data_IF_859625825917
#
_entry.id   IF_859625825917
#
_cell.length_a   1.000
_cell.length_b   1.000
_cell.length_c   1.000
_cell.angle_alpha   90.00
_cell.angle_beta   90.00
_cell.angle_gamma   90.00
#
_symmetry.space_group_name_H-M   'P 1'
#
loop_
_entity.id
_entity.type
_entity.pdbx_description
1 polymer ?
#
# COMPACT_ATOMS: atom_id res chain seq x y z
N UNK A 1 -22.96 5.26 -32.01
CA UNK A 1 -23.09 4.29 -32.39
C UNK A 1 -22.21 2.87 -33.12
N UNK A 2 -21.70 2.14 -32.21
CA UNK A 2 -21.57 0.79 -32.43
C UNK A 2 -23.04 -0.20 -32.19
N UNK A 3 -23.83 -1.19 -33.09
CA UNK A 3 -24.28 -1.64 -33.22
C UNK A 3 -24.35 -3.35 -32.75
N UNK A 4 -22.85 -3.92 -32.43
CA UNK A 4 -22.92 -4.95 -31.85
C UNK A 4 -21.01 -5.06 -30.87
N UNK A 5 -21.28 -5.61 -29.99
CA UNK A 5 -19.61 -6.07 -29.11
C UNK A 5 -19.71 -7.42 -29.61
N UNK A 6 -18.61 -8.01 -30.01
CA UNK A 6 -18.26 -9.28 -30.03
C UNK A 6 -16.77 -9.40 -29.20
N UNK A 7 -17.24 -9.88 -28.07
CA UNK A 7 -16.03 -10.48 -27.28
C UNK A 7 -15.72 -11.67 -27.08
N UNK A 8 -14.52 -11.78 -27.46
CA UNK A 8 -13.97 -13.12 -27.43
C UNK A 8 -14.39 -13.93 -25.98
N UNK A 9 -14.70 -15.60 -26.52
CA UNK A 9 -14.83 -16.38 -25.26
C UNK A 9 -13.94 -16.91 -23.83
N UNK A 10 -12.52 -15.95 -24.68
CA UNK A 10 -11.08 -16.65 -23.89
C UNK A 10 -10.90 -15.28 -22.95
N UNK A 11 -11.72 -14.15 -23.21
CA UNK A 11 -11.15 -12.82 -22.26
C UNK A 11 -11.70 -13.52 -20.96
N UNK A 12 -10.32 -13.53 -19.80
CA UNK A 12 -10.57 -13.63 -18.64
C UNK A 12 -10.40 -12.38 -17.39
N UNK A 13 -9.86 -11.41 -18.20
CA UNK A 13 -9.69 -10.14 -17.41
C UNK A 13 -10.44 -8.93 -18.70
N UNK A 14 -10.90 -8.20 -18.11
CA UNK A 14 -11.37 -6.62 -18.86
C UNK A 14 -11.09 -5.54 -18.03
N UNK A 15 -10.75 -4.71 -18.30
CA UNK A 15 -10.72 -3.05 -17.74
C UNK A 15 -11.16 -2.46 -18.58
N UNK A 16 -11.77 -1.24 -18.42
CA UNK A 16 -12.75 -0.08 -18.88
C UNK A 16 -12.76 1.10 -18.54
N UNK A 17 -12.49 2.54 -19.04
CA UNK A 17 -12.69 3.53 -19.18
C UNK A 17 -13.65 3.89 -19.67
N UNK A 18 -14.78 3.98 -18.72
CA UNK A 18 -16.17 4.42 -19.47
C UNK A 18 -17.45 4.75 -18.97
N UNK A 19 -17.95 5.84 -19.20
CA UNK A 19 -19.61 6.93 -18.06
C UNK A 19 -20.59 6.46 -18.83
N UNK A 20 -20.66 5.69 -19.83
CA UNK A 20 -22.12 5.45 -20.76
C UNK A 20 -21.59 4.14 -21.03
N UNK A 21 -22.07 2.74 -20.30
CA UNK A 21 -22.13 1.26 -21.32
C UNK A 21 -23.63 1.73 -21.54
N UNK A 22 -24.17 0.67 -22.54
CA UNK A 22 -24.88 0.40 -23.09
C UNK A 22 -25.32 -0.96 -22.70
N UNK A 23 -26.71 -1.22 -22.45
CA UNK A 23 -27.28 -2.94 -22.56
C UNK A 23 -26.89 -3.45 -23.41
N UNK A 24 -26.88 -3.50 -24.47
CA UNK A 24 -26.21 -4.42 -25.47
C UNK A 24 -24.57 -4.66 -24.68
N UNK A 25 -23.87 -3.61 -24.29
CA UNK A 25 -22.30 -4.04 -23.66
C UNK A 25 -22.84 -5.31 -22.80
N UNK A 26 -23.65 -4.87 -21.62
CA UNK A 26 -23.79 -5.44 -20.94
C UNK A 26 -24.10 -7.47 -21.23
N UNK A 27 -25.40 -7.41 -22.04
CA UNK A 27 -26.06 -8.18 -22.50
C UNK A 27 -24.19 -9.38 -23.04
N UNK A 28 -23.36 -9.07 -23.90
CA UNK A 28 -22.19 -9.47 -24.17
C UNK A 28 -21.72 -9.86 -23.67
N UNK A 29 -21.30 -9.01 -22.71
CA UNK A 29 -20.33 -9.57 -21.20
C UNK A 29 -21.02 -10.68 -20.49
N UNK A 30 -22.02 -10.80 -20.33
CA UNK A 30 -22.75 -11.99 -20.00
C UNK A 30 -22.99 -13.07 -20.31
N UNK A 31 -22.24 -12.90 -22.06
CA UNK A 31 -22.09 -14.10 -22.75
C UNK A 31 -20.72 -14.42 -21.97
N UNK A 32 -19.39 -14.27 -21.76
CA UNK A 32 -18.42 -14.02 -21.72
C UNK A 32 -18.02 -14.79 -20.24
N UNK A 33 -18.04 -16.79 -20.12
CA UNK A 33 -18.17 -17.37 -18.94
C UNK A 33 -16.88 -16.73 -18.63
N UNK A 34 -15.80 -17.06 -19.34
CA UNK A 34 -14.42 -17.02 -18.68
C UNK A 34 -13.76 -15.55 -17.95
N UNK A 35 -14.77 -14.51 -17.97
CA UNK A 35 -14.60 -13.55 -17.55
C UNK A 35 -14.52 -13.69 -15.82
N UNK A 36 -13.57 -13.30 -15.24
CA UNK A 36 -13.25 -13.64 -13.67
C UNK A 36 -12.69 -12.05 -13.05
N UNK A 37 -12.13 -11.09 -14.02
CA UNK A 37 -11.52 -10.11 -13.44
C UNK A 37 -12.54 -9.49 -14.23
N UNK A 38 -13.22 -7.60 -13.47
CA UNK A 38 -13.97 -6.76 -13.99
C UNK A 38 -13.66 -5.31 -13.64
N UNK A 39 -12.62 -4.46 -14.47
CA UNK A 39 -12.60 -3.22 -13.65
C UNK A 39 -12.94 -2.33 -14.52
N UNK A 40 -13.81 -1.38 -13.86
CA UNK A 40 -14.63 0.09 -14.05
C UNK A 40 -14.17 1.05 -13.89
N UNK A 41 -14.27 2.06 -14.70
CA UNK A 41 -13.55 3.41 -14.26
C UNK A 41 -14.65 4.23 -14.60
N UNK A 42 -15.34 4.71 -14.01
CA UNK A 42 -16.00 6.23 -13.97
C UNK A 42 -17.98 5.76 -13.95
N UNK A 43 -17.80 4.38 -13.77
CA UNK A 43 -18.49 3.63 -14.26
C UNK A 43 -20.61 4.29 -13.76
N UNK A 44 -21.28 4.81 -15.21
CA UNK A 44 -22.54 5.18 -14.74
C UNK A 44 -23.07 4.12 -15.42
N UNK A 45 -24.02 3.55 -14.43
CA UNK A 45 -25.10 2.45 -14.25
C UNK A 45 -26.67 3.05 -14.26
N UNK A 46 -26.81 2.55 -15.50
CA UNK A 46 -28.44 2.99 -15.57
C UNK A 46 -29.28 1.58 -14.64
N UNK A 47 -30.71 2.03 -14.48
CA UNK A 47 -31.62 0.65 -13.58
C UNK A 47 -31.79 -0.07 -14.50
N UNK A 48 -31.71 -0.09 -15.97
CA UNK A 48 -32.22 -0.81 -17.16
C UNK A 48 -31.34 -2.00 -17.10
N UNK A 49 -29.83 -1.47 -16.78
CA UNK A 49 -28.94 -2.48 -17.23
C UNK A 49 -27.97 -3.60 -15.58
N UNK A 50 -28.41 -3.09 -14.41
CA UNK A 50 -28.59 -3.33 -12.95
C UNK A 50 -28.33 -4.80 -12.91
N UNK A 51 -29.79 -5.40 -13.55
CA UNK A 51 -29.89 -7.25 -13.51
C UNK A 51 -28.99 -7.96 -14.52
N UNK A 52 -28.32 -7.29 -15.43
CA UNK A 52 -27.57 -7.98 -15.94
C UNK A 52 -26.28 -7.87 -15.96
N UNK A 53 -25.89 -6.46 -15.19
CA UNK A 53 -24.55 -6.28 -14.55
C UNK A 53 -24.80 -7.05 -12.91
N UNK A 54 -25.50 -7.08 -12.64
CA UNK A 54 -25.22 -8.10 -11.14
C UNK A 54 -25.69 -9.51 -11.40
N UNK A 55 -25.77 -9.82 -12.38
CA UNK A 55 -25.34 -11.57 -13.12
C UNK A 55 -24.78 -11.72 -13.65
N UNK A 56 -23.62 -11.01 -13.99
CA UNK A 56 -22.13 -11.11 -14.40
C UNK A 56 -21.79 -11.28 -13.27
N UNK A 57 -21.84 -10.16 -12.41
CA UNK A 57 -20.82 -10.38 -10.98
C UNK A 57 -20.82 -11.69 -9.95
N UNK A 58 -21.95 -12.37 -10.46
CA UNK A 58 -22.26 -13.49 -9.42
C UNK A 58 -20.70 -14.86 -10.14
N UNK A 59 -20.31 -14.65 -11.27
CA UNK A 59 -19.35 -15.22 -11.50
C UNK A 59 -17.82 -15.15 -11.61
N UNK A 60 -17.90 -13.58 -11.42
CA UNK A 60 -16.45 -13.01 -10.83
C UNK A 60 -15.70 -13.54 -9.59
N UNK A 61 -14.70 -13.69 -9.85
CA UNK A 61 -13.93 -13.47 -8.67
C UNK A 61 -13.12 -12.30 -8.10
N UNK A 62 -13.02 -11.60 -9.38
CA UNK A 62 -12.39 -9.94 -8.91
C UNK A 62 -13.33 -8.74 -9.68
N UNK A 63 -13.67 -7.72 -9.03
CA UNK A 63 -14.51 -6.60 -8.97
C UNK A 63 -13.44 -5.64 -8.41
N UNK A 64 -13.48 -4.47 -9.28
CA UNK A 64 -13.08 -3.12 -9.36
C UNK A 64 -13.67 -1.97 -9.90
N UNK A 65 -14.61 -1.06 -8.93
CA UNK A 65 -14.70 -0.04 -9.24
C UNK A 65 -14.51 1.23 -8.82
N UNK A 66 -14.02 2.45 -9.90
CA UNK A 66 -13.44 3.40 -9.37
C UNK A 66 -14.27 4.85 -9.85
N UNK A 67 -14.91 5.76 -9.20
CA UNK A 67 -15.77 6.23 -9.73
C UNK A 67 -17.44 5.90 -10.09
N UNK A 68 -18.06 4.89 -9.36
CA UNK A 68 -19.34 4.45 -10.13
C UNK A 68 -20.46 5.53 -8.96
N UNK A 69 -21.47 5.75 -10.26
CA UNK A 69 -22.47 6.40 -10.24
C UNK A 69 -23.46 5.55 -10.23
N UNK A 70 -24.47 5.18 -9.12
CA UNK A 70 -25.62 4.53 -9.27
C UNK A 70 -27.00 4.97 -8.97
N UNK A 71 -27.63 5.31 -9.56
CA UNK A 71 -28.99 5.74 -9.17
C UNK A 71 -30.31 5.00 -8.36
N UNK A 72 -29.88 3.78 -8.50
CA UNK A 72 -31.31 3.07 -8.15
C UNK A 72 -30.87 1.88 -7.13
N UNK A 73 -30.80 0.82 -6.44
CA UNK A 73 -29.98 -0.23 -6.38
C UNK A 73 -30.43 -1.24 -6.66
N UNK A 74 -32.07 -1.58 -7.31
CA UNK A 74 -32.53 -2.57 -8.22
C UNK A 74 -32.76 -3.44 -7.12
N UNK A 75 -32.45 -4.79 -7.75
CA UNK A 75 -32.71 -5.86 -7.56
C UNK A 75 -31.44 -6.61 -7.03
N UNK A 76 -30.64 -5.94 -6.59
CA UNK A 76 -28.85 -6.81 -6.26
C UNK A 76 -29.20 -7.44 -4.52
N UNK A 77 -30.23 -6.78 -4.05
CA UNK A 77 -30.33 -7.35 -2.33
C UNK A 77 -30.84 -8.86 -2.29
N UNK A 78 -31.54 -9.28 -3.48
CA UNK A 78 -31.58 -10.80 -4.15
C UNK A 78 -30.62 -11.55 -4.31
N UNK A 79 -30.14 -11.52 -4.56
CA UNK A 79 -28.46 -11.58 -5.51
C UNK A 79 -27.41 -12.01 -4.24
N UNK A 80 -26.86 -13.90 -4.82
CA UNK A 80 -25.51 -13.52 -3.67
C UNK A 80 -24.34 -13.65 -4.81
N UNK A 81 -23.19 -12.98 -4.11
CA UNK A 81 -22.27 -13.10 -5.06
C UNK A 81 -20.47 -14.23 -4.53
N UNK A 82 -20.67 -15.39 -4.51
CA UNK A 82 -20.48 -15.93 -3.83
C UNK A 82 -18.75 -16.68 -4.32
N UNK A 83 -18.34 -16.46 -5.37
CA UNK A 83 -17.37 -16.31 -6.68
C UNK A 83 -16.37 -15.13 -6.17
N UNK A 84 -16.74 -13.56 -5.41
CA UNK A 84 -16.38 -12.73 -5.06
C UNK A 84 -15.02 -12.99 -4.57
N UNK A 85 -13.72 -12.89 -4.56
CA UNK A 85 -12.73 -12.72 -3.54
C UNK A 85 -12.18 -11.36 -3.30
N UNK A 86 -11.99 -10.70 -4.19
CA UNK A 86 -11.24 -9.34 -4.27
C UNK A 86 -12.46 -8.13 -4.88
N UNK A 87 -12.21 -7.56 -3.71
CA UNK A 87 -13.68 -6.15 -4.18
C UNK A 87 -12.94 -4.78 -3.44
N UNK A 88 -12.67 -4.11 -5.08
CA UNK A 88 -11.84 -2.92 -4.92
C UNK A 88 -12.94 -1.93 -5.31
N UNK A 89 -13.14 -0.17 -4.27
CA UNK A 89 -13.98 0.39 -4.78
C UNK A 89 -12.84 1.82 -4.29
N UNK A 90 -12.97 2.55 -5.17
CA UNK A 90 -12.34 3.62 -5.43
C UNK A 90 -13.07 5.11 -5.61
N UNK A 91 -13.59 6.47 -4.71
CA UNK A 91 -13.48 7.38 -4.87
C UNK A 91 -15.47 7.44 -5.17
N UNK A 92 -15.97 6.45 -3.85
CA UNK A 92 -17.70 6.80 -4.19
C UNK A 92 -17.63 8.15 -3.53
N UNK A 93 -19.37 8.14 -4.09
CA UNK A 93 -20.11 9.11 -4.14
C UNK A 93 -21.17 8.78 -2.98
N UNK A 94 -21.35 9.77 -2.09
CA UNK A 94 -21.73 9.68 -0.64
C UNK A 94 -22.86 9.16 -0.82
N UNK A 95 -24.21 9.06 -1.80
CA UNK A 95 -25.28 8.42 -1.97
C UNK A 95 -25.15 6.56 -2.20
N UNK A 96 -24.36 5.95 -2.11
CA UNK A 96 -23.69 5.20 -2.88
C UNK A 96 -22.83 3.97 -2.07
N UNK A 97 -22.40 4.90 -1.25
CA UNK A 97 -21.47 3.88 0.32
C UNK A 97 -22.44 2.76 1.00
N UNK A 98 -23.42 3.00 1.41
CA UNK A 98 -24.18 2.37 2.13
C UNK A 98 -24.63 1.19 1.12
N UNK A 99 -25.06 1.28 -0.39
CA UNK A 99 -25.19 0.12 -1.17
C UNK A 99 -24.05 -0.89 -1.72
N UNK A 100 -22.74 -0.23 -1.73
CA UNK A 100 -21.69 -1.09 -1.61
C UNK A 100 -21.47 -2.07 -0.75
N UNK A 101 -21.54 -1.42 0.90
CA UNK A 101 -21.92 -2.01 2.15
C UNK A 101 -22.74 -3.42 1.97
N UNK A 102 -23.94 -3.22 1.70
CA UNK A 102 -25.20 -4.58 1.43
C UNK A 102 -24.24 -5.27 -0.03
N UNK A 103 -24.01 -4.50 -1.23
CA UNK A 103 -23.23 -5.35 -1.88
C UNK A 103 -22.37 -6.58 -1.06
N UNK A 104 -20.98 -6.15 -0.34
CA UNK A 104 -20.45 -6.69 -0.02
C UNK A 104 -20.87 -7.99 1.03
N UNK A 105 -21.94 -7.68 1.83
CA UNK A 105 -22.57 -8.79 2.77
C UNK A 105 -22.97 -10.02 1.97
N UNK A 106 -23.37 -9.72 0.61
CA UNK A 106 -23.63 -10.85 -0.29
C UNK A 106 -22.39 -11.75 -0.94
N UNK A 107 -21.05 -11.11 -0.37
CA UNK A 107 -19.69 -11.81 -0.73
C UNK A 107 -19.49 -12.76 0.07
N UNK A 108 -19.97 -13.92 0.49
CA UNK A 108 -19.60 -14.81 1.78
C UNK A 108 -17.83 -15.58 1.17
N UNK A 109 -17.70 -15.41 0.21
CA UNK A 109 -15.90 -15.83 -0.16
C UNK A 109 -14.84 -14.94 0.10
N UNK A 110 -15.12 -13.28 0.33
CA UNK A 110 -14.48 -11.75 0.70
C UNK A 110 -12.85 -12.96 1.04
N UNK A 111 -11.66 -12.04 0.65
CA UNK A 111 -10.99 -12.75 1.02
C UNK A 111 -9.76 -11.39 1.03
N UNK A 112 -10.05 -10.50 0.29
CA UNK A 112 -9.85 -9.22 -0.12
C UNK A 112 -10.32 -8.24 -0.03
N UNK A 113 -10.33 -6.95 0.41
CA UNK A 113 -11.04 -5.67 0.54
C UNK A 113 -9.94 -4.51 0.45
N UNK A 114 -10.42 -3.43 -0.93
CA UNK A 114 -9.68 -2.36 -1.04
C UNK A 114 -10.71 -0.77 -1.00
N UNK A 115 -11.32 -0.37 0.41
CA UNK A 115 -11.87 1.12 -0.16
C UNK A 115 -10.83 2.39 -0.27
N UNK A 116 -10.88 2.88 -1.01
CA UNK A 116 -10.22 4.54 -1.31
C UNK A 116 -11.64 5.46 -1.14
N UNK A 117 -11.45 6.66 -0.56
CA UNK A 117 -12.38 7.32 -0.24
C UNK A 117 -12.04 8.48 0.31
N UNK A 118 -12.16 9.55 -0.64
CA UNK A 118 -12.09 10.90 -0.21
C UNK A 118 -13.05 12.01 1.02
N UNK A 119 -14.50 11.26 0.06
CA UNK A 119 -15.60 11.80 0.45
C UNK A 119 -16.57 10.95 1.68
N UNK A 120 -15.95 9.46 1.71
CA UNK A 120 -16.42 8.82 2.67
C UNK A 120 -17.32 9.05 4.17
N UNK A 121 -18.58 8.65 4.35
CA UNK A 121 -19.30 9.15 5.09
C UNK A 121 -18.89 8.42 7.00
N UNK A 122 -18.95 9.15 8.01
CA UNK A 122 -18.39 8.17 9.39
C UNK A 122 -19.38 6.69 9.42
N UNK A 123 -20.79 7.35 8.97
CA UNK A 123 -21.92 6.01 9.09
C UNK A 123 -21.24 5.20 7.96
N UNK A 124 -21.06 4.98 7.05
CA UNK A 124 -20.28 4.18 6.46
C UNK A 124 -19.27 3.08 7.16
N UNK A 125 -18.17 3.68 7.94
CA UNK A 125 -16.86 3.27 8.46
C UNK A 125 -17.84 2.47 9.62
N UNK A 126 -18.83 2.90 10.53
CA UNK A 126 -19.48 2.64 11.34
C UNK A 126 -20.07 1.30 11.23
N UNK A 127 -20.96 1.01 10.36
CA UNK A 127 -21.19 -0.19 9.67
C UNK A 127 -20.85 -1.11 9.21
N UNK A 128 -19.69 -0.67 8.50
CA UNK A 128 -18.28 -1.31 7.76
C UNK A 128 -18.01 -2.14 8.90
N UNK A 129 -17.49 -1.78 10.24
CA UNK A 129 -16.73 -2.31 11.51
C UNK A 129 -17.50 -3.51 12.09
N UNK A 130 -19.20 -3.11 11.82
CA UNK A 130 -20.03 -3.71 12.46
C UNK A 130 -19.99 -5.02 12.23
N UNK A 131 -19.80 -4.98 10.67
CA UNK A 131 -19.90 -6.04 9.60
C UNK A 131 -18.92 -6.96 9.85
N UNK A 132 -17.66 -6.52 10.08
CA UNK A 132 -16.08 -6.96 10.41
C UNK A 132 -16.55 -7.87 11.85
N UNK A 133 -16.74 -7.33 13.06
CA UNK A 133 -17.40 -7.65 14.20
C UNK A 133 -18.19 -8.67 13.82
N UNK A 134 -19.62 -8.96 13.57
CA UNK A 134 -20.34 -9.83 13.00
C UNK A 134 -19.58 -11.00 12.22
N UNK A 135 -18.34 -10.79 11.75
CA UNK A 135 -17.65 -11.74 11.06
C UNK A 135 -18.47 -12.31 9.50
N UNK A 136 -19.20 -10.81 8.93
CA UNK A 136 -19.58 -11.16 7.78
C UNK A 136 -18.79 -12.21 6.67
N UNK A 137 -17.67 -11.33 6.44
CA UNK A 137 -16.25 -11.96 5.92
C UNK A 137 -15.39 -12.73 6.86
N UNK A 138 -15.56 -14.47 6.85
CA UNK A 138 -14.58 -15.00 7.78
C UNK A 138 -13.37 -15.56 6.69
N UNK A 139 -13.44 -15.36 5.82
CA UNK A 139 -12.47 -15.37 5.11
C UNK A 139 -11.31 -13.71 4.83
N UNK A 140 -11.88 -13.06 5.22
CA UNK A 140 -10.57 -11.64 4.83
C UNK A 140 -9.58 -11.48 5.69
N UNK A 141 -8.79 -11.42 5.33
CA UNK A 141 -7.21 -11.48 5.67
C UNK A 141 -6.39 -10.35 4.79
N UNK A 142 -7.03 -9.96 4.04
CA UNK A 142 -6.73 -8.54 3.26
C UNK A 142 -7.37 -7.42 3.34
N UNK A 143 -6.82 -6.20 4.10
CA UNK A 143 -7.68 -5.05 3.94
C UNK A 143 -7.17 -3.72 3.70
N UNK A 144 -7.19 -2.79 2.76
CA UNK A 144 -6.88 -1.73 2.53
C UNK A 144 -8.11 -0.68 2.57
N UNK A 145 -7.82 0.30 3.64
CA UNK A 145 -8.33 1.41 3.76
C UNK A 145 -7.85 3.11 3.56
N UNK A 146 -8.11 3.48 2.78
CA UNK A 146 -7.12 4.80 2.35
C UNK A 146 -8.72 6.00 2.55
N UNK A 147 -9.46 6.23 4.08
CA UNK A 147 -10.12 7.95 3.91
C UNK A 147 -9.82 8.44 5.18
N UNK A 148 -9.84 10.27 4.86
CA UNK A 148 -9.99 10.60 5.99
C UNK A 148 -10.28 10.95 6.87
N UNK A 149 -11.86 10.27 6.95
CA UNK A 149 -12.98 10.07 7.56
C UNK A 149 -12.62 8.51 9.06
N UNK A 150 -12.09 7.61 8.66
CA UNK A 150 -12.33 6.72 9.31
C UNK A 150 -11.65 6.70 10.72
N UNK A 151 -12.13 6.88 11.52
CA UNK A 151 -12.45 6.78 12.77
C UNK A 151 -11.03 5.90 13.53
N UNK A 152 -10.51 6.08 14.40
CA UNK A 152 -9.27 5.21 15.13
C UNK A 152 -10.46 4.14 15.89
N UNK A 153 -11.73 4.45 16.55
CA UNK A 153 -12.47 2.90 17.06
C UNK A 153 -12.51 2.14 16.33
N UNK A 154 -13.56 3.01 14.65
CA UNK A 154 -13.70 1.80 13.76
C UNK A 154 -12.52 1.33 13.17
N UNK A 155 -11.22 1.47 12.84
CA UNK A 155 -10.40 0.82 12.91
C UNK A 155 -10.09 -0.48 14.02
N UNK A 156 -9.69 -0.04 14.89
CA UNK A 156 -9.45 -0.75 16.66
C UNK A 156 -10.84 -2.12 15.75
N UNK A 157 -11.81 -1.63 15.58
CA UNK A 157 -12.94 -2.43 16.01
C UNK A 157 -13.01 -3.52 14.95
N UNK A 158 -12.16 -3.28 13.39
CA UNK A 158 -11.91 -3.80 12.33
C UNK A 158 -10.87 -4.86 12.39
N UNK A 159 -9.37 -4.28 13.14
CA UNK A 159 -8.13 -5.14 13.14
C UNK A 159 -8.65 -6.32 14.30
N UNK A 160 -9.25 -5.56 15.45
CA UNK A 160 -10.06 -6.81 16.36
C UNK A 160 -10.89 -7.84 16.12
N UNK A 161 -11.63 -7.76 15.43
CA UNK A 161 -12.27 -8.61 14.74
C UNK A 161 -12.35 -9.59 13.43
N UNK A 162 -10.88 -9.09 13.34
CA UNK A 162 -10.23 -10.08 12.04
C UNK A 162 -9.76 -11.60 12.42
N UNK A 163 -9.51 -12.31 11.94
CA UNK A 163 -9.12 -13.44 12.74
C UNK A 163 -7.49 -13.88 12.04
N UNK A 164 -7.26 -13.00 11.00
CA UNK A 164 -6.03 -13.34 10.34
C UNK A 164 -5.79 -12.50 9.65
N UNK A 165 -4.78 -11.60 9.84
CA UNK A 165 -4.32 -10.05 8.83
C UNK A 165 -3.08 -10.88 7.96
N UNK A 166 -3.34 -10.61 6.78
CA UNK A 166 -1.84 -10.96 5.97
C UNK A 166 -1.41 -10.14 5.20
N UNK A 167 -2.19 -8.85 5.17
CA UNK A 167 -2.07 -7.82 4.75
C UNK A 167 -3.10 -6.78 5.05
N UNK A 168 -1.99 -5.68 5.38
CA UNK A 168 -3.18 -4.69 6.45
C UNK A 168 -2.46 -2.85 5.40
N UNK A 169 -3.28 -2.07 4.97
CA UNK A 169 -2.80 -0.60 4.69
C UNK A 169 -3.82 0.11 4.96
N UNK A 170 -3.49 0.81 6.42
CA UNK A 170 -4.44 2.31 6.36
C UNK A 170 -3.64 3.55 6.43
N UNK A 171 -4.15 4.22 5.99
CA UNK A 171 -4.16 5.37 5.76
C UNK A 171 -5.01 6.27 7.03
N UNK A 172 -4.59 6.60 7.89
CA UNK A 172 -4.98 7.07 9.30
C UNK A 172 -4.39 8.33 9.65
N UNK A 173 -5.03 9.81 9.53
CA UNK A 173 -4.84 10.92 9.97
C UNK A 173 -4.61 11.41 11.62
N UNK A 174 -5.64 10.69 11.99
CA UNK A 174 -5.85 11.10 13.64
C UNK A 174 -4.35 10.34 14.58
N UNK A 175 -3.60 12.04 15.14
CA UNK A 175 -2.95 11.92 15.80
C UNK A 175 -2.82 10.78 16.99
N UNK A 176 -1.73 9.99 17.18
CA UNK A 176 -1.63 9.24 18.19
C UNK A 176 -2.25 8.07 17.88
N UNK A 177 -2.84 7.54 16.48
CA UNK A 177 -3.48 6.34 16.47
C UNK A 177 -3.32 5.58 16.81
N UNK A 178 -1.87 5.44 15.98
CA UNK A 178 -1.28 3.73 16.59
C UNK A 178 -0.61 4.26 17.69
N UNK A 179 -1.33 4.15 18.75
CA UNK A 179 -0.69 4.23 20.23
C UNK A 179 -1.07 2.38 20.79
N UNK A 180 -0.32 2.33 21.72
CA UNK A 180 -0.43 1.29 22.35
C UNK A 180 -1.80 0.20 21.95
N UNK A 181 -2.75 0.51 21.94
CA UNK A 181 -4.14 -0.07 21.66
C UNK A 181 -3.88 -0.50 20.53
N UNK A 182 -3.83 0.14 19.67
CA UNK A 182 -3.87 -0.30 17.93
C UNK A 182 -2.58 -1.91 17.93
N UNK A 183 -1.25 -1.45 18.64
CA UNK A 183 -0.31 -2.45 18.68
C UNK A 183 -1.29 -3.82 19.50
N UNK A 184 -1.64 -3.37 20.47
CA UNK A 184 -2.35 -4.94 21.86
C UNK A 184 -3.24 -5.76 20.37
N UNK A 185 -3.81 -4.94 19.28
CA UNK A 185 -4.99 -5.60 18.59
C UNK A 185 -4.17 -6.44 17.61
N UNK A 186 -2.83 -5.46 17.23
CA UNK A 186 -2.03 -6.31 16.27
C UNK A 186 -1.20 -6.97 16.20
N UNK A 187 -0.63 -6.97 17.36
CA UNK A 187 0.35 -8.57 17.66
C UNK A 187 -0.15 -9.87 17.21
N UNK A 188 -1.82 -10.36 17.82
CA UNK A 188 -1.83 -11.68 17.53
C UNK A 188 -1.64 -11.71 16.00
N UNK A 189 -1.46 -10.95 14.81
CA UNK A 189 -1.10 -11.27 13.73
C UNK A 189 -0.23 -10.99 13.03
N UNK A 190 1.06 -10.82 13.99
CA UNK A 190 2.40 -10.40 13.45
C UNK A 190 3.18 -11.78 12.47
N UNK A 191 2.67 -12.93 13.15
CA UNK A 191 3.50 -13.95 12.21
C UNK A 191 2.97 -14.21 11.23
N UNK A 192 1.98 -13.60 10.86
CA UNK A 192 1.06 -14.25 9.41
C UNK A 192 1.44 -12.52 8.48
N UNK A 193 1.59 -11.48 8.81
CA UNK A 193 1.60 -10.07 8.16
C UNK A 193 3.00 -10.04 7.53
N UNK A 194 1.77 -9.81 6.04
CA UNK A 194 2.99 -10.02 4.77
C UNK A 194 3.85 -8.14 4.28
N UNK A 195 1.94 -7.46 4.12
CA UNK A 195 2.17 -6.50 4.08
C UNK A 195 1.80 -5.41 4.92
N UNK A 196 1.89 -4.93 5.08
CA UNK A 196 1.90 -3.59 6.26
C UNK A 196 2.17 -2.05 6.08
N UNK A 197 1.42 -1.31 6.03
CA UNK A 197 1.20 -0.11 5.47
C UNK A 197 0.72 0.23 6.49
N UNK A 198 1.36 1.37 7.23
CA UNK A 198 0.68 2.05 8.22
C UNK A 198 0.79 3.77 7.52
N UNK A 199 -0.20 4.45 7.01
CA UNK A 199 0.57 5.53 6.33
C UNK A 199 -0.23 6.61 7.40
N UNK A 200 0.57 8.16 8.22
CA UNK A 200 0.16 8.83 8.79
C UNK A 200 0.81 9.89 8.28
N UNK A 201 -0.02 11.04 8.29
CA UNK A 201 0.43 12.71 8.13
C UNK A 201 1.07 13.12 9.07
N UNK A 202 0.78 12.41 10.46
CA UNK A 202 1.34 13.19 12.27
C UNK A 202 2.80 12.20 11.43
N UNK A 203 3.81 13.76 12.34
CA UNK A 203 5.18 13.52 12.48
C UNK A 203 5.76 13.05 13.52
N UNK A 204 5.00 12.00 14.91
CA UNK A 204 5.09 11.68 15.52
C UNK A 204 6.03 10.45 15.47
N UNK A 205 7.28 10.12 16.11
CA UNK A 205 7.95 9.34 16.26
C UNK A 205 7.35 7.80 17.13
N UNK A 206 7.20 7.02 16.37
CA UNK A 206 6.48 6.15 17.17
C UNK A 206 7.29 5.12 17.19
N UNK A 207 7.83 3.71 18.39
CA UNK A 207 8.28 2.69 18.01
C UNK A 207 7.63 1.89 17.74
N UNK A 208 6.73 1.70 16.92
CA UNK A 208 5.91 0.64 16.00
C UNK A 208 6.41 0.17 14.68
N UNK A 209 7.50 0.80 14.60
CA UNK A 209 8.15 0.59 13.21
C UNK A 209 9.15 -0.57 13.99
N UNK A 210 10.11 -0.10 14.85
CA UNK A 210 10.82 -1.48 15.64
C UNK A 210 10.17 -2.52 15.85
N UNK A 211 9.04 -2.50 16.69
CA UNK A 211 8.15 -3.51 16.87
C UNK A 211 7.88 -4.72 16.06
N UNK A 212 7.32 -3.98 14.63
CA UNK A 212 7.08 -4.79 13.83
C UNK A 212 8.55 -5.42 13.16
N UNK A 213 9.57 -4.42 12.99
CA UNK A 213 10.24 -5.14 12.45
C UNK A 213 10.99 -6.19 12.99
N UNK A 214 11.01 -6.22 14.39
CA UNK A 214 11.25 -7.44 15.12
C UNK A 214 10.46 -8.46 15.52
N UNK A 215 8.99 -8.42 14.80
CA UNK A 215 8.23 -9.14 15.41
C UNK A 215 7.48 -9.75 14.28
N UNK A 216 7.76 -9.42 12.56
CA UNK A 216 7.35 -9.79 11.60
C UNK A 216 8.02 -10.60 11.15
N UNK A 217 8.00 -11.95 11.24
CA UNK A 217 8.91 -12.52 10.04
C UNK A 217 8.70 -12.94 9.01
N UNK A 218 7.33 -12.89 8.58
CA UNK A 218 6.99 -13.61 7.14
C UNK A 218 6.96 -11.56 6.52
N UNK A 219 7.34 -11.08 6.87
CA UNK A 219 6.89 -9.25 6.52
C UNK A 219 7.87 -9.24 4.83
N UNK A 220 7.46 -8.77 4.13
CA UNK A 220 7.48 -9.19 2.52
C UNK A 220 7.43 -6.82 1.94
N UNK A 221 6.78 -6.03 3.00
CA UNK A 221 6.01 -4.97 2.44
C UNK A 221 6.00 -4.28 3.79
N UNK A 222 6.47 -2.78 3.87
CA UNK A 222 6.71 -2.08 5.10
C UNK A 222 6.62 -0.56 4.75
N UNK A 223 5.13 -0.10 5.05
CA UNK A 223 5.55 1.34 5.09
C UNK A 223 4.86 1.64 6.49
N UNK A 224 5.80 2.77 7.39
CA UNK A 224 5.20 2.80 8.39
C UNK A 224 6.13 4.51 8.57
N UNK A 225 5.57 4.94 9.80
CA UNK A 225 5.77 6.21 10.47
C UNK A 225 7.33 6.11 10.97
N UNK A 226 8.21 7.21 10.61
CA UNK A 226 9.64 7.82 11.23
C UNK A 226 9.45 6.95 12.43
N UNK A 227 10.85 6.69 12.69
CA UNK A 227 11.62 5.87 14.11
C UNK A 227 12.97 6.50 14.24
N UNK A 228 13.05 6.73 16.02
CA UNK A 228 14.20 7.39 15.83
C UNK A 228 15.28 6.37 15.92
N UNK A 229 16.52 7.31 15.38
CA UNK A 229 17.70 6.17 14.57
C UNK A 229 18.27 5.76 16.31
N UNK A 230 18.14 6.17 17.67
CA UNK A 230 18.41 5.34 18.93
C UNK A 230 17.24 4.34 18.72
N UNK A 231 16.29 4.08 18.87
CA UNK A 231 15.11 3.11 19.04
C UNK A 231 15.77 1.69 18.37
N UNK A 232 15.76 2.20 16.75
CA UNK A 232 17.20 1.09 15.80
C UNK A 232 18.19 0.72 16.11
N UNK A 233 18.89 1.57 16.76
CA UNK A 233 20.25 1.47 17.23
C UNK A 233 20.67 0.43 18.65
N UNK A 234 19.44 0.64 19.28
CA UNK A 234 19.25 -0.08 20.90
C UNK A 234 18.29 -0.70 20.83
N UNK A 235 17.62 -1.25 19.99
CA UNK A 235 16.42 -1.97 19.80
C UNK A 235 16.91 -3.45 19.39
N UNK A 236 16.11 -4.80 19.62
CA UNK A 236 16.58 -5.91 19.04
C UNK A 236 16.62 -6.05 17.63
N UNK A 237 17.32 -6.81 16.73
CA UNK A 237 17.41 -7.36 15.52
C UNK A 237 16.24 -7.81 15.40
N UNK A 238 15.87 -6.97 13.70
CA UNK A 238 15.21 -7.12 12.81
C UNK A 238 15.16 -8.64 12.99
N UNK A 239 13.76 -9.25 12.34
CA UNK A 239 13.57 -10.63 12.58
C UNK A 239 12.67 -10.45 10.42
N UNK A 240 12.17 -10.02 10.18
CA UNK A 240 11.72 -9.74 8.58
C UNK A 240 12.71 -10.06 7.33
N UNK A 241 13.30 -11.20 7.07
CA UNK A 241 14.34 -11.16 6.70
C UNK A 241 14.06 -11.48 4.99
N UNK A 242 12.67 -11.34 5.06
CA UNK A 242 11.53 -11.46 3.33
C UNK A 242 11.19 -10.33 3.02
N UNK A 243 11.70 -9.03 3.69
CA UNK A 243 11.16 -7.81 3.51
C UNK A 243 12.18 -7.39 2.13
N UNK A 244 11.14 -7.28 1.07
CA UNK A 244 11.48 -6.82 -0.47
C UNK A 244 11.41 -5.15 -0.55
N UNK A 245 10.11 -4.28 0.44
CA UNK A 245 10.14 -3.35 0.22
C UNK A 245 10.18 -2.41 1.49
N UNK A 246 10.62 -1.52 1.57
CA UNK A 246 10.94 -0.77 2.96
C UNK A 246 10.81 0.42 3.10
N UNK A 247 9.59 1.39 3.12
CA UNK A 247 9.52 2.85 2.94
C UNK A 247 9.37 3.48 4.60
N UNK A 248 10.45 3.67 5.39
CA UNK A 248 11.02 4.12 6.53
C UNK A 248 11.72 5.39 6.56
N UNK A 249 11.07 6.10 7.20
CA UNK A 249 12.08 7.37 7.52
C UNK A 249 12.38 6.81 9.07
N UNK A 250 14.21 7.15 8.44
CA UNK A 250 14.61 7.31 10.15
C UNK A 250 15.41 8.00 10.67
N UNK A 251 14.88 9.05 11.76
CA UNK A 251 14.98 10.46 11.91
C UNK A 251 16.21 10.30 13.41
N UNK A 252 17.09 11.65 13.65
CA UNK A 252 18.12 12.02 14.50
C UNK A 252 16.83 12.87 15.42
N UNK A 253 17.32 12.60 16.59
CA UNK A 253 17.10 13.49 17.70
C UNK A 253 18.75 14.23 18.52
N UNK A 254 18.68 15.55 18.24
CA UNK A 254 19.71 15.72 18.84
C UNK A 254 21.25 15.98 18.19
N UNK A 255 22.42 15.47 18.80
CA UNK A 255 23.56 15.78 18.21
C UNK A 255 24.43 14.54 17.68
N UNK A 256 23.64 13.23 18.59
CA UNK A 256 24.72 12.05 18.23
C UNK A 256 24.33 10.98 16.85
N UNK A 257 24.81 11.71 15.92
CA UNK A 257 24.77 11.44 14.73
C UNK A 257 25.75 10.09 14.38
N UNK A 258 26.74 9.98 14.95
CA UNK A 258 27.87 9.44 14.40
C UNK A 258 27.67 8.56 14.88
N UNK A 259 27.62 7.85 16.34
CA UNK A 259 27.46 6.48 16.68
C UNK A 259 26.23 5.52 16.33
N UNK A 260 25.34 6.49 16.57
CA UNK A 260 24.36 5.58 15.94
C UNK A 260 23.86 5.04 14.62
N UNK A 261 24.61 5.85 13.63
CA UNK A 261 23.97 5.38 12.26
C UNK A 261 24.88 4.48 11.98
N UNK A 262 25.90 3.82 12.13
CA UNK A 262 26.91 2.34 12.26
C UNK A 262 25.74 1.76 12.28
N UNK A 263 24.96 1.62 13.44
CA UNK A 263 24.05 0.50 14.03
C UNK A 263 22.60 0.51 13.62
N UNK A 264 22.47 1.60 13.31
CA UNK A 264 21.04 1.49 12.08
C UNK A 264 21.35 0.57 10.59
N UNK A 265 22.89 1.13 10.09
CA UNK A 265 23.43 0.11 8.87
C UNK A 265 22.76 -0.91 9.19
N UNK A 266 23.74 -1.49 10.35
CA UNK A 266 24.50 -2.83 10.24
C UNK A 266 22.58 -3.50 10.30
N UNK A 267 21.57 -3.38 11.04
CA UNK A 267 19.84 -3.73 11.01
C UNK A 267 19.37 -3.66 9.49
N UNK A 268 20.29 -2.37 9.04
CA UNK A 268 19.40 -2.27 7.22
C UNK A 268 20.34 -3.66 6.35
N UNK A 269 21.62 -3.72 6.65
CA UNK A 269 22.16 -4.26 6.07
C UNK A 269 21.79 -5.72 5.80
N UNK A 270 21.45 -6.65 7.29
CA UNK A 270 20.46 -7.73 7.08
C UNK A 270 19.35 -7.81 6.23
N UNK A 271 18.77 -7.22 5.80
CA UNK A 271 17.74 -6.91 4.34
C UNK A 271 18.06 -7.65 3.23
N UNK A 272 19.12 -8.72 2.82
CA UNK A 272 19.70 -9.26 1.83
C UNK A 272 18.93 -9.14 0.63
N UNK A 273 16.98 -9.13 0.97
CA UNK A 273 16.27 -9.37 -0.17
C UNK A 273 15.37 -8.22 -0.75
N UNK A 274 15.99 -7.37 0.04
CA UNK A 274 15.57 -5.75 -0.07
C UNK A 274 15.20 -4.66 -1.27
N UNK A 275 14.43 -4.84 -2.49
CA UNK A 275 14.65 -4.61 -3.44
C UNK A 275 14.24 -3.18 -3.95
N UNK A 276 13.24 -2.32 -2.80
CA UNK A 276 13.06 -1.43 -3.01
C UNK A 276 13.02 -0.48 -1.16
N UNK A 277 13.75 0.71 -1.78
CA UNK A 277 14.06 1.19 -0.52
C UNK A 277 13.41 2.37 -0.82
N UNK A 278 12.95 3.65 0.38
CA UNK A 278 12.52 4.60 0.43
C UNK A 278 12.24 5.07 1.72
N UNK A 279 13.37 6.15 1.75
CA UNK A 279 13.82 7.22 3.04
C UNK A 279 13.00 8.91 2.35
N UNK A 280 12.39 9.06 3.15
CA UNK A 280 12.16 10.88 2.95
C UNK A 280 12.73 11.63 4.13
N UNK A 281 12.82 12.51 4.08
CA UNK A 281 13.31 13.83 4.83
C UNK A 281 12.11 14.81 4.97
N UNK A 282 11.70 15.03 6.12
CA UNK A 282 11.30 16.72 6.34
C UNK A 282 12.16 17.49 6.70
N UNK A 283 11.73 18.59 5.92
CA UNK A 283 12.30 20.27 5.68
C UNK A 283 13.70 20.15 6.99
N UNK A 284 13.61 19.88 8.14
CA UNK A 284 13.95 19.87 9.20
C UNK A 284 15.21 18.63 9.65
N UNK A 285 14.35 17.59 9.25
CA UNK A 285 14.95 16.44 9.97
C UNK A 285 16.44 15.96 9.13
N UNK A 286 17.45 15.55 10.31
CA UNK A 286 18.49 15.02 10.03
C UNK A 286 17.84 13.37 9.56
N UNK A 287 18.01 12.69 8.22
CA UNK A 287 18.49 11.31 7.93
C UNK A 287 19.71 11.06 7.64
N UNK A 288 19.71 9.07 7.51
CA UNK A 288 20.71 8.52 7.01
C UNK A 288 21.81 9.22 6.16
N UNK A 289 23.02 9.48 6.22
CA UNK A 289 23.88 10.40 5.56
C UNK A 289 24.24 8.78 4.83
N UNK A 290 24.68 8.72 3.54
CA UNK A 290 24.83 7.91 2.73
C UNK A 290 25.98 8.38 1.90
N UNK A 291 27.14 8.52 2.74
CA UNK A 291 28.71 8.70 2.45
C UNK A 291 29.63 7.44 3.14
N UNK A 292 30.42 7.48 2.41
CA UNK A 292 31.14 5.82 3.08
C UNK A 292 31.91 6.47 4.04
N UNK A 293 32.55 7.48 4.29
CA UNK A 293 32.36 8.51 5.81
C UNK A 293 31.82 7.39 6.90
N UNK A 294 30.57 7.73 6.55
CA UNK A 294 29.48 7.79 7.68
C UNK A 294 28.88 6.36 7.21
N UNK A 295 29.24 5.18 6.70
CA UNK A 295 29.33 3.71 7.27
C UNK A 295 28.52 2.76 5.33
N UNK A 296 28.15 4.02 4.59
CA UNK A 296 27.42 3.59 3.18
C UNK A 296 27.95 2.06 3.21
N UNK A 297 29.36 1.54 3.09
CA UNK A 297 30.10 0.31 2.78
C UNK A 297 29.47 -1.20 3.62
N UNK A 298 28.78 -0.50 5.05
CA UNK A 298 27.81 -1.70 5.25
C UNK A 298 26.80 -2.22 4.62
N UNK A 299 26.33 -1.45 4.10
CA UNK A 299 25.29 -1.73 3.06
C UNK A 299 25.21 -2.26 1.60
N UNK A 300 26.85 -3.04 1.35
CA UNK A 300 27.04 -4.03 0.43
C UNK A 300 26.51 -5.63 0.35
N UNK A 301 25.75 -5.57 1.23
CA UNK A 301 25.27 -6.72 1.25
C UNK A 301 23.82 -6.41 0.58
N UNK A 302 23.25 -5.64 0.56
CA UNK A 302 21.65 -5.20 -0.43
C UNK A 302 22.03 -4.94 -1.90
N UNK A 303 22.48 -6.38 -2.60
CA UNK A 303 22.37 -6.49 -3.78
C UNK A 303 21.30 -6.92 -4.55
N UNK A 304 20.05 -7.27 -3.82
CA UNK A 304 18.97 -6.69 -4.66
C UNK A 304 18.43 -5.67 -4.58
N UNK A 305 19.26 -4.76 -4.11
CA UNK A 305 18.20 -3.14 -4.41
C UNK A 305 18.39 -2.49 -5.85
N UNK A 306 16.56 -2.76 -6.22
CA UNK A 306 16.06 -1.76 -7.60
C UNK A 306 15.97 -0.69 -7.45
N UNK A 307 15.71 -0.17 -6.14
CA UNK A 307 14.79 1.06 -6.66
C UNK A 307 15.53 2.13 -4.75
N UNK A 308 16.13 2.66 -4.78
CA UNK A 308 16.28 3.84 -3.68
C UNK A 308 15.57 5.04 -3.62
N UNK A 309 14.99 5.64 -2.95
CA UNK A 309 14.12 6.92 -2.91
C UNK A 309 14.99 7.57 -1.74
N UNK A 310 15.18 8.75 -1.89
CA UNK A 310 15.86 9.97 -0.91
C UNK A 310 15.09 10.94 -1.09
N UNK A 311 13.85 11.17 -1.80
CA UNK A 311 13.37 12.58 -2.09
C UNK A 311 13.18 13.45 -0.90
N UNK A 312 13.64 14.66 -0.96
CA UNK A 312 13.72 15.52 0.09
C UNK A 312 14.87 15.76 1.63
N UNK A 313 15.11 14.37 1.34
CA UNK A 313 16.58 14.34 2.00
C UNK A 313 18.13 14.82 1.57
N UNK A 314 18.73 15.20 2.18
CA UNK A 314 19.89 15.88 1.78
C UNK A 314 21.27 15.20 2.01
N UNK A 315 21.74 14.62 0.70
CA UNK A 315 22.99 13.82 0.58
C UNK A 315 23.90 14.41 0.26
N UNK A 316 25.07 14.61 0.65
CA UNK A 316 26.32 15.19 0.33
C UNK A 316 27.48 13.97 -0.48
N UNK A 317 26.80 12.98 -1.22
CA UNK A 317 27.63 11.89 -1.82
C UNK A 317 28.85 12.28 -3.19
N UNK A 318 29.78 12.27 -3.05
CA UNK A 318 31.02 12.53 -3.86
C UNK A 318 30.98 11.17 -5.20
N UNK A 319 32.05 11.55 -5.73
CA UNK A 319 32.57 10.23 -6.86
C UNK A 319 32.66 8.59 -6.17
N UNK A 320 33.35 8.88 -4.96
CA UNK A 320 33.73 7.68 -4.10
C UNK A 320 32.36 6.65 -4.29
N UNK A 321 31.11 8.08 -3.50
CA UNK A 321 30.21 6.96 -3.43
C UNK A 321 29.28 6.15 -4.74
N UNK A 322 29.50 7.34 -5.71
CA UNK A 322 28.70 6.54 -6.77
C UNK A 322 29.80 5.47 -7.70
N UNK A 323 31.01 5.30 -7.49
CA UNK A 323 31.85 4.24 -7.53
C UNK A 323 31.45 2.98 -7.23
N UNK A 324 31.07 3.36 -5.43
CA UNK A 324 30.96 2.12 -4.73
C UNK A 324 29.69 1.71 -5.20
N UNK A 325 28.79 2.41 -5.27
CA UNK A 325 27.14 2.34 -5.72
C UNK A 325 27.32 0.99 -6.48
N UNK A 326 27.79 1.38 -8.16
CA UNK A 326 27.77 0.85 -9.19
C UNK A 326 28.82 -0.35 -8.65
N UNK A 327 29.85 -0.88 -7.95
CA UNK A 327 30.34 -2.03 -7.53
C UNK A 327 29.38 -2.81 -6.88
N UNK A 328 28.89 -2.37 -5.66
CA UNK A 328 28.10 -3.23 -4.84
C UNK A 328 26.92 -3.06 -5.09
N UNK A 329 25.61 -2.40 -5.53
CA UNK A 329 24.29 -2.47 -6.07
C UNK A 329 24.16 -2.61 -7.56
N UNK A 330 24.18 -3.33 -7.82
CA UNK A 330 24.51 -4.03 -9.53
C UNK A 330 23.32 -4.42 -9.63
N UNK A 331 22.17 -4.26 -9.42
CA UNK A 331 21.03 -4.51 -9.55
C UNK A 331 19.92 -3.42 -9.55
N UNK A 332 21.18 -2.12 -8.70
CA UNK A 332 20.19 -0.43 -8.64
C UNK A 332 19.59 0.30 -10.45
N UNK A 333 18.32 0.04 -10.56
CA UNK A 333 17.51 0.48 -11.80
C UNK A 333 17.33 1.48 -11.84
N UNK A 334 17.08 2.03 -10.53
CA UNK A 334 16.98 3.97 -10.13
C UNK A 334 16.84 4.41 -8.99
N UNK A 335 17.14 5.79 -8.73
CA UNK A 335 18.09 6.70 -8.22
C UNK A 335 16.88 7.54 -7.97
N UNK A 336 16.37 8.10 -6.79
CA UNK A 336 15.49 9.66 -6.71
C UNK A 336 15.74 10.26 -5.40
N UNK A 337 16.35 11.48 -5.40
CA UNK A 337 16.35 12.34 -4.82
C UNK A 337 17.51 13.23 -4.96
N UNK A 338 18.54 14.40 -4.76
CA UNK A 338 19.81 15.10 -4.70
C UNK A 338 20.86 14.46 -3.95
N UNK A 339 21.71 13.72 -5.08
CA UNK A 339 22.63 12.81 -4.40
C UNK A 339 23.71 13.92 -3.52
N UNK A 340 23.64 15.51 -3.75
CA UNK A 340 24.74 16.25 -3.40
C UNK A 340 23.73 17.53 -3.43
N UNK A 341 23.34 18.24 -2.59
CA UNK A 341 22.28 19.00 -2.34
C UNK A 341 23.08 20.68 -2.16
N UNK A 342 24.83 20.04 -1.83
CA UNK A 342 25.44 21.82 -1.42
C UNK A 342 26.57 22.23 -2.98
N UNK A 343 26.26 20.92 -3.71
CA UNK A 343 27.20 21.22 -4.90
C UNK A 343 26.38 20.84 -5.86
N UNK A 344 25.59 21.41 -6.87
CA UNK A 344 24.63 21.57 -8.10
C UNK A 344 25.49 21.30 -8.79
N UNK A 345 26.73 21.44 -9.38
CA UNK A 345 27.88 20.66 -10.72
C UNK A 345 27.91 19.61 -10.06
N UNK A 346 28.56 19.35 -9.31
CA UNK A 346 28.37 17.86 -8.66
C UNK A 346 27.33 16.73 -8.68
N UNK A 347 26.31 17.31 -8.34
CA UNK A 347 25.26 16.42 -8.40
C UNK A 347 24.65 16.10 -9.67
N UNK A 348 24.86 17.44 -11.12
CA UNK A 348 24.62 17.10 -11.94
C UNK A 348 25.73 16.35 -13.09
N UNK A 349 26.97 16.03 -12.78
CA UNK A 349 27.65 15.25 -13.03
C UNK A 349 27.43 13.61 -12.74
N UNK A 350 27.13 13.33 -11.11
CA UNK A 350 26.64 12.23 -10.43
C UNK A 350 25.55 11.52 -11.41
N UNK A 351 24.25 12.80 -11.65
CA UNK A 351 23.31 12.10 -12.39
C UNK A 351 23.75 11.49 -13.68
N UNK A 352 25.03 12.49 -14.36
CA UNK A 352 25.07 11.73 -16.15
C UNK A 352 25.96 10.44 -15.74
N UNK A 353 26.46 10.22 -14.45
CA UNK A 353 27.12 8.97 -14.81
C UNK A 353 26.17 7.52 -14.44
N UNK A 354 24.96 7.97 -13.55
CA UNK A 354 24.09 7.23 -13.01
C UNK A 354 23.36 6.77 -14.26
N UNK A 355 23.16 7.47 -15.07
CA UNK A 355 22.34 8.01 -16.74
C UNK A 355 23.27 6.83 -17.72
N UNK A 356 24.56 7.21 -17.58
CA UNK A 356 25.23 6.33 -18.24
C UNK A 356 25.52 4.74 -18.20
N UNK A 357 25.76 4.58 -17.12
CA UNK A 357 25.49 3.23 -16.36
C UNK A 357 23.73 2.57 -16.23
N UNK A 358 22.74 2.94 -17.22
CA UNK A 358 21.80 2.54 -17.05
C UNK A 358 20.59 2.90 -16.42
N UNK A 359 21.28 3.55 -15.41
CA UNK A 359 20.12 3.72 -14.15
C UNK A 359 19.50 5.07 -14.35
N UNK A 360 17.99 4.81 -14.12
CA UNK A 360 17.10 6.21 -14.00
C UNK A 360 17.03 6.26 -13.01
N UNK A 361 17.08 8.12 -13.43
CA UNK A 361 16.65 9.54 -12.73
C UNK A 361 15.41 9.80 -12.74
N UNK A 362 14.43 10.31 -11.32
CA UNK A 362 13.04 11.00 -11.78
C UNK A 362 13.80 12.15 -10.36
#
# INVERSE_FOLDING_TARGET
>A
GMKEWVLDSSVTRLSLLASNLNPVFWSALSGVRHLKDLSLWHLDLRRSDFDTFWQLCTHLERLEMSYPKLTDPGNMLSMEFPSIKEFKLRYVDYEVEIFFLKFMQRCPSLTSLWVVDDMGTLEFFSLFSELVAAKTWPHLHSITIASYRITGDNLLKIIGSMQQITALDIDCDEPNFFASSFMELLRPHFSNIRVLHLRTNVHTTIPIAQEILTSCPLLEQLTAPPIDASVVAEGNPWVCMRLQELRLMVVYKGLTLAHLQPLVFDQLARLILLEVWWTYAHRRDKVLDLTLENGLGKLSTLRSLRYINFKNSSQEMGQQEIDWIFEHWTNLERVVGALNKRNIILDMTLKAQLKRHGIKRR
#
